data_IF_934140959347
#
_entry.id   IF_934140959347
#
_cell.length_a   1.000
_cell.length_b   1.000
_cell.length_c   1.000
_cell.angle_alpha   90.00
_cell.angle_beta   90.00
_cell.angle_gamma   90.00
#
_symmetry.space_group_name_H-M   'P 1'
#
loop_
_entity.id
_entity.type
_entity.pdbx_description
1 polymer ?
#
# COMPACT_ATOMS: atom_id res chain seq x y z
N UNK A 1 26.16 4.09 -5.62
CA UNK A 1 24.93 3.47 -5.17
C UNK A 1 24.37 4.96 -4.23
N UNK A 2 23.33 5.65 -4.94
CA UNK A 2 22.51 6.82 -4.51
C UNK A 2 21.30 5.94 -3.83
N UNK A 3 22.06 6.48 -2.72
CA UNK A 3 20.61 5.58 -0.99
C UNK A 3 19.64 6.95 -1.03
N UNK A 4 19.70 7.93 -1.77
CA UNK A 4 18.83 9.01 -1.41
C UNK A 4 17.61 8.89 -1.96
N UNK A 5 16.46 9.07 -0.84
CA UNK A 5 15.23 8.63 -1.44
C UNK A 5 14.95 9.56 -2.83
N UNK A 6 14.15 8.35 -3.95
CA UNK A 6 14.32 8.84 -5.54
C UNK A 6 12.55 10.05 -5.13
N UNK A 7 12.01 10.10 -4.00
CA UNK A 7 11.24 11.14 -3.75
C UNK A 7 11.27 12.20 -2.72
N UNK A 8 11.17 13.59 -2.83
CA UNK A 8 11.55 14.66 -1.88
C UNK A 8 10.73 14.43 -0.63
N UNK A 9 11.31 15.23 0.62
CA UNK A 9 10.52 15.24 1.96
C UNK A 9 9.48 15.74 1.86
N UNK A 10 8.50 16.40 0.91
CA UNK A 10 7.29 17.13 1.23
C UNK A 10 6.53 16.02 0.24
N UNK A 11 7.06 15.11 -0.04
CA UNK A 11 6.20 14.23 -0.87
C UNK A 11 5.57 13.20 -0.09
N UNK A 12 6.93 12.80 0.44
CA UNK A 12 6.49 12.15 1.92
C UNK A 12 5.80 12.36 2.91
N UNK A 13 6.09 13.24 3.08
CA UNK A 13 5.09 14.08 4.05
C UNK A 13 3.73 13.88 3.98
N UNK A 14 3.32 14.24 2.83
CA UNK A 14 1.94 14.16 2.24
C UNK A 14 1.24 12.92 2.20
N UNK A 15 2.03 11.86 1.23
CA UNK A 15 1.80 10.36 1.79
C UNK A 15 0.90 10.14 2.87
N UNK A 16 2.09 10.83 4.04
CA UNK A 16 1.46 10.50 5.27
C UNK A 16 0.82 10.73 5.98
N UNK A 17 0.18 11.99 5.33
CA UNK A 17 -1.11 12.71 5.73
C UNK A 17 -2.16 11.89 5.11
N UNK A 18 -2.22 11.40 4.12
CA UNK A 18 -3.15 11.13 2.91
C UNK A 18 -3.59 9.32 3.69
N UNK A 19 -2.18 8.93 4.20
CA UNK A 19 -3.01 7.19 4.83
C UNK A 19 -3.00 7.27 6.15
N UNK A 20 -2.84 8.30 6.55
CA UNK A 20 -3.85 9.35 7.98
C UNK A 20 -5.12 9.29 7.85
N UNK A 21 -5.37 10.26 6.83
CA UNK A 21 -6.80 10.30 6.25
C UNK A 21 -7.80 9.17 5.85
N UNK A 22 -7.07 8.17 4.72
CA UNK A 22 -7.91 7.22 4.51
C UNK A 22 -8.07 6.07 5.52
N UNK A 23 -7.01 5.68 6.73
CA UNK A 23 -7.60 5.15 7.92
C UNK A 23 -8.79 5.54 9.03
N UNK A 24 -8.88 6.72 9.19
CA UNK A 24 -9.61 7.60 9.93
C UNK A 24 -11.15 7.56 9.42
N UNK A 25 -10.97 7.51 7.73
CA UNK A 25 -12.40 7.39 6.83
C UNK A 25 -13.07 5.90 7.09
N UNK A 26 -12.07 4.98 7.15
CA UNK A 26 -12.75 3.58 7.40
C UNK A 26 -13.14 3.53 8.71
N UNK A 27 -12.10 3.72 9.45
CA UNK A 27 -12.45 3.62 11.29
C UNK A 27 -13.30 4.41 11.34
N UNK A 28 -13.79 5.51 11.28
CA UNK A 28 -15.12 6.18 11.52
C UNK A 28 -16.60 5.27 11.08
N UNK A 29 -16.53 4.19 9.66
CA UNK A 29 -17.50 3.47 9.85
C UNK A 29 -17.47 2.19 10.06
N UNK A 30 -16.53 1.52 11.30
CA UNK A 30 -16.57 0.43 11.85
C UNK A 30 -15.97 -0.72 11.02
N UNK A 31 -15.21 -0.01 10.01
CA UNK A 31 -14.09 -1.09 8.70
C UNK A 31 -13.29 -1.79 9.75
N UNK A 32 -12.69 -3.09 10.15
CA UNK A 32 -11.62 -3.46 10.68
C UNK A 32 -10.14 -3.51 9.40
N UNK A 33 -9.24 -2.91 9.70
CA UNK A 33 -7.93 -3.28 9.19
C UNK A 33 -7.15 -4.25 9.56
N UNK A 34 -6.31 -4.87 8.38
CA UNK A 34 -6.21 -5.95 8.88
C UNK A 34 -4.54 -6.37 8.01
N UNK A 35 -4.10 -7.37 8.94
CA UNK A 35 -2.38 -7.22 7.88
C UNK A 35 -2.33 -8.21 7.25
N UNK A 36 -2.32 -8.79 5.66
CA UNK A 36 -2.16 -10.09 5.41
C UNK A 36 -0.95 -10.29 4.68
N UNK A 37 -0.63 -11.51 4.99
CA UNK A 37 0.58 -12.04 4.44
C UNK A 37 1.22 -11.50 3.12
N UNK A 38 2.53 -11.26 2.69
CA UNK A 38 2.66 -10.06 1.27
C UNK A 38 3.16 -11.20 0.43
N UNK A 39 3.14 -12.72 0.97
CA UNK A 39 3.56 -13.83 -0.07
C UNK A 39 2.74 -14.53 -0.18
N UNK A 40 1.86 -15.42 -0.88
CA UNK A 40 1.32 -16.37 -1.02
C UNK A 40 1.63 -17.94 -1.72
N UNK A 41 1.34 -18.97 -1.72
CA UNK A 41 1.62 -20.53 -2.13
C UNK A 41 1.13 -19.63 -3.87
N UNK A 42 -0.05 -19.82 -3.88
CA UNK A 42 -0.85 -19.40 -5.31
C UNK A 42 -0.69 -17.84 -5.81
N UNK A 43 -0.53 -17.78 -6.90
CA UNK A 43 -0.68 -16.72 -7.37
C UNK A 43 -2.38 -16.07 -8.17
N UNK A 44 -2.71 -15.08 -8.26
CA UNK A 44 -4.34 -14.89 -9.03
C UNK A 44 -4.07 -15.31 -10.91
N UNK A 45 -5.33 -16.30 -11.03
CA UNK A 45 -5.21 -16.32 -12.37
C UNK A 45 -5.37 -15.44 -13.28
N UNK A 46 -5.54 -14.07 -13.17
CA UNK A 46 -5.62 -13.13 -13.98
C UNK A 46 -4.88 -13.61 -15.58
N UNK A 47 -5.74 -13.59 -16.45
CA UNK A 47 -5.17 -13.57 -17.71
C UNK A 47 -4.33 -12.75 -18.44
N UNK A 48 -4.34 -11.05 -17.71
CA UNK A 48 -3.60 -10.46 -17.93
C UNK A 48 -2.09 -10.54 -17.50
N UNK A 49 -2.01 -11.49 -16.64
CA UNK A 49 -0.59 -12.03 -16.03
C UNK A 49 -0.53 -13.09 -16.74
N UNK A 50 1.54 -13.08 -17.84
CA UNK A 50 1.68 -13.85 -18.41
C UNK A 50 2.27 -14.75 -17.10
N UNK A 51 1.51 -16.25 -17.78
CA UNK A 51 2.70 -17.47 -17.34
C UNK A 51 3.65 -18.21 -17.55
N UNK A 52 4.57 -18.58 -17.49
CA UNK A 52 5.93 -18.63 -17.96
C UNK A 52 5.73 -20.08 -17.98
#
# INVERSE_FOLDING_TARGET
MDWQPAADFDTLRLRARLLERLRTFFAERGVLEVDTPALSHAATPSPALASF
#
